data_IF_839729377290
#
_entry.id   IF_839729377290
#
_cell.length_a   1.000
_cell.length_b   1.000
_cell.length_c   1.000
_cell.angle_alpha   90.00
_cell.angle_beta   90.00
_cell.angle_gamma   90.00
#
_symmetry.space_group_name_H-M   'P 1'
#
loop_
_entity.id
_entity.type
_entity.pdbx_description
1 polymer ?
#
# COMPACT_ATOMS: atom_id res chain seq x y z
N UNK A 1 -17.86 24.09 5.36
CA UNK A 1 -18.78 23.23 5.47
C UNK A 1 -18.55 22.14 4.54
N UNK A 2 -18.15 21.27 4.69
CA UNK A 2 -18.19 19.93 3.89
C UNK A 2 -19.19 19.60 3.79
N UNK A 3 -19.82 19.54 2.19
CA UNK A 3 -21.18 19.06 1.84
C UNK A 3 -21.13 17.07 2.37
N UNK A 4 -22.48 17.10 2.57
CA UNK A 4 -22.86 15.47 2.91
C UNK A 4 -22.76 14.56 1.98
N UNK A 5 -22.83 15.21 0.48
CA UNK A 5 -22.80 14.24 -0.44
C UNK A 5 -21.31 14.23 -1.52
N UNK A 6 -20.20 14.99 -0.54
CA UNK A 6 -18.52 14.67 -1.06
C UNK A 6 -18.44 13.41 0.24
N UNK A 7 -18.50 13.92 1.27
CA UNK A 7 -18.58 12.70 2.76
C UNK A 7 -19.10 11.51 2.11
N UNK A 8 -19.90 11.51 1.39
CA UNK A 8 -20.80 10.18 1.26
C UNK A 8 -19.92 9.50 -0.12
N UNK A 9 -19.42 10.15 -0.94
CA UNK A 9 -18.51 10.00 -2.21
C UNK A 9 -17.37 9.83 -1.83
N UNK A 10 -16.65 10.24 -0.79
CA UNK A 10 -15.61 9.64 -0.56
C UNK A 10 -15.40 8.33 0.25
N UNK A 11 -16.51 7.99 1.38
CA UNK A 11 -16.54 6.84 1.88
C UNK A 11 -16.74 6.43 1.16
N UNK A 12 -17.29 6.02 -0.43
CA UNK A 12 -17.82 4.92 -0.93
C UNK A 12 -16.86 4.61 -1.72
N UNK A 13 -15.58 5.38 -1.70
CA UNK A 13 -14.52 5.62 -2.28
C UNK A 13 -13.65 4.20 -1.77
N UNK A 14 -13.40 4.83 -0.30
CA UNK A 14 -12.90 4.02 0.58
C UNK A 14 -13.22 2.63 0.87
N UNK A 15 -14.27 2.31 1.14
CA UNK A 15 -15.23 1.17 1.10
C UNK A 15 -15.07 0.51 0.11
N UNK A 16 -14.98 0.89 -1.39
CA UNK A 16 -14.62 0.35 -2.89
C UNK A 16 -13.52 0.04 -3.38
N UNK A 17 -12.51 0.39 -2.50
CA UNK A 17 -11.03 0.75 -2.45
C UNK A 17 -10.58 -0.96 -3.47
N UNK A 18 -10.06 -0.61 -4.67
CA UNK A 18 -9.27 -1.93 -5.07
C UNK A 18 -7.70 -1.44 -5.67
N UNK A 19 -6.65 -2.16 -5.73
CA UNK A 19 -5.61 -1.97 -6.43
C UNK A 19 -5.39 -1.91 -7.86
N UNK A 20 -4.84 -1.50 -8.64
CA UNK A 20 -4.76 -1.46 -10.15
C UNK A 20 -4.08 -2.22 -10.29
N UNK A 21 -4.11 -2.79 -11.80
CA UNK A 21 -2.95 -3.66 -12.31
C UNK A 21 -1.55 -3.36 -12.04
N UNK A 22 -1.09 -1.63 -12.41
CA UNK A 22 -0.20 -1.27 -12.43
C UNK A 22 0.40 -0.68 -11.30
N UNK A 23 -0.11 -0.61 -10.33
CA UNK A 23 0.07 -0.40 -8.94
C UNK A 23 0.98 -1.13 -8.12
N UNK A 24 2.13 -0.68 -7.46
CA UNK A 24 2.78 -1.65 -6.37
C UNK A 24 1.74 -1.02 -5.55
N UNK A 25 2.28 -2.33 -4.15
CA UNK A 25 1.63 -1.84 -3.06
C UNK A 25 1.81 -0.71 -2.80
N UNK A 26 2.90 -0.09 -2.82
CA UNK A 26 2.79 1.53 -1.94
C UNK A 26 2.19 2.24 -2.52
N UNK A 27 1.84 2.42 -3.78
CA UNK A 27 1.32 3.12 -4.29
C UNK A 27 -0.16 3.12 -4.33
N UNK A 28 -0.79 1.84 -3.88
CA UNK A 28 -1.94 1.63 -3.76
C UNK A 28 -1.92 1.94 -1.93
N UNK A 29 -1.41 1.75 -1.12
CA UNK A 29 -1.51 1.61 0.20
C UNK A 29 -1.21 3.29 0.14
N UNK A 30 -0.82 4.24 -0.28
CA UNK A 30 -0.74 5.64 -0.24
C UNK A 30 -2.06 6.44 -0.64
N UNK A 31 -2.33 5.56 -2.10
CA UNK A 31 -4.23 6.04 -2.45
C UNK A 31 -4.60 6.32 -1.79
N UNK A 32 -4.68 4.73 -0.73
CA UNK A 32 -5.68 4.75 0.07
C UNK A 32 -5.61 5.23 1.38
N UNK A 33 -4.68 5.71 1.84
CA UNK A 33 -4.22 6.57 3.27
C UNK A 33 -4.89 8.13 2.34
N UNK A 34 -4.57 8.03 1.05
CA UNK A 34 -5.03 9.76 1.04
C UNK A 34 -7.02 9.93 0.87
N UNK A 35 -7.31 8.99 0.49
CA UNK A 35 -8.56 8.83 0.54
C UNK A 35 -9.76 9.00 2.00
N UNK A 36 -8.73 8.22 3.10
CA UNK A 36 -8.84 8.40 4.69
C UNK A 36 -8.72 9.76 5.05
N UNK A 37 -7.60 10.30 4.38
CA UNK A 37 -7.09 11.91 4.79
C UNK A 37 -7.99 12.78 4.55
N UNK A 38 -8.40 12.57 3.66
CA UNK A 38 -9.39 13.54 2.42
C UNK A 38 -10.93 13.63 3.52
N UNK A 39 -11.16 12.37 4.04
CA UNK A 39 -12.41 12.05 4.82
C UNK A 39 -12.29 12.28 6.07
N UNK A 40 -11.44 12.64 6.88
CA UNK A 40 -11.07 12.67 8.00
C UNK A 40 -12.29 12.33 9.42
N UNK A 41 -13.46 12.94 8.95
CA UNK A 41 -15.33 12.43 9.69
C UNK A 41 -15.72 11.11 8.83
N UNK A 42 -15.02 10.55 8.08
CA UNK A 42 -15.30 9.13 7.76
C UNK A 42 -15.80 7.83 8.41
N UNK A 43 -15.89 7.89 9.74
CA UNK A 43 -16.38 6.96 11.15
C UNK A 43 -15.69 5.39 10.78
N UNK A 44 -14.88 5.27 9.96
CA UNK A 44 -14.56 3.91 10.00
C UNK A 44 -13.64 3.28 11.23
N UNK A 45 -13.76 2.53 11.52
CA UNK A 45 -13.04 1.28 12.58
C UNK A 45 -12.17 1.72 12.05
N UNK A 46 -10.69 0.87 12.93
CA UNK A 46 -9.12 0.74 12.40
C UNK A 46 -9.58 -1.00 11.33
N UNK A 47 -9.86 -1.42 12.63
CA UNK A 47 -9.88 -3.31 11.85
C UNK A 47 -10.84 -2.63 10.17
N UNK A 48 -11.89 -2.05 10.15
CA UNK A 48 -12.18 -2.06 8.87
C UNK A 48 -11.79 -1.37 7.70
N UNK A 49 -10.74 -0.49 7.94
CA UNK A 49 -9.67 0.32 7.31
C UNK A 49 -8.79 -0.51 6.66
N UNK A 50 -8.49 -1.83 7.78
CA UNK A 50 -7.44 -2.60 7.40
C UNK A 50 -8.25 -3.86 6.36
N UNK A 51 -9.64 -4.13 7.26
CA UNK A 51 -10.12 -5.21 6.02
C UNK A 51 -10.28 -4.80 4.70
N UNK A 52 -10.79 -3.15 4.19
CA UNK A 52 -11.08 -3.00 3.61
C UNK A 52 -10.15 -2.80 2.41
N UNK A 53 -8.78 -2.48 2.67
CA UNK A 53 -7.53 -2.30 1.93
C UNK A 53 -6.86 -4.02 1.75
N UNK A 54 -7.01 -4.90 2.57
CA UNK A 54 -6.79 -6.33 2.08
C UNK A 54 -7.52 -7.00 1.08
N UNK A 55 -8.87 -6.59 1.50
CA UNK A 55 -9.97 -6.78 0.16
C UNK A 55 -9.74 -6.39 -1.01
N UNK A 56 -9.30 -5.23 -1.05
CA UNK A 56 -9.35 -4.16 -2.31
C UNK A 56 -7.85 -4.57 -3.12
N UNK A 57 -6.78 -5.19 -2.76
CA UNK A 57 -5.38 -5.40 -2.95
C UNK A 57 -5.39 -6.85 -3.77
N UNK A 58 -4.76 -6.67 -5.05
CA UNK A 58 -4.80 -8.12 -5.72
C UNK A 58 -4.53 -9.50 -5.57
N UNK A 59 -5.02 -10.32 -5.94
CA UNK A 59 -4.61 -11.75 -4.92
C UNK A 59 -3.36 -12.28 -4.77
N UNK A 60 -2.01 -11.87 -5.68
CA UNK A 60 -0.57 -11.86 -5.49
C UNK A 60 -0.16 -10.99 -4.08
N UNK A 61 -0.53 -10.00 -4.09
CA UNK A 61 -0.70 -9.08 -2.94
C UNK A 61 -1.15 -9.29 -1.89
N UNK A 62 -2.59 -10.18 -1.94
CA UNK A 62 -2.77 -10.58 -0.56
C UNK A 62 -1.99 -11.77 0.05
N UNK A 63 -1.67 -12.69 -0.70
CA UNK A 63 -1.16 -14.11 -0.34
C UNK A 63 0.64 -13.43 -0.18
N UNK A 64 1.35 -12.44 -0.02
CA UNK A 64 2.43 -12.04 -0.02
C UNK A 64 1.91 -11.36 1.41
N UNK A 65 1.25 -10.57 1.95
CA UNK A 65 0.55 -10.02 3.18
C UNK A 65 0.21 -11.33 3.62
N UNK A 66 -0.45 -12.11 3.59
CA UNK A 66 -0.57 -12.92 4.38
C UNK A 66 0.79 -13.97 4.55
N UNK A 67 1.49 -13.94 4.16
CA UNK A 67 2.55 -14.69 4.33
C UNK A 67 3.53 -14.22 5.50
N UNK A 68 3.77 -12.77 5.25
CA UNK A 68 4.46 -11.89 5.83
C UNK A 68 3.79 -11.93 7.64
N UNK A 69 2.34 -11.71 7.77
CA UNK A 69 2.04 -12.18 8.78
C UNK A 69 2.35 -13.50 9.27
N UNK A 70 2.51 -14.85 8.55
CA UNK A 70 2.67 -16.25 8.86
C UNK A 70 1.81 -16.55 9.22
N UNK A 71 0.60 -16.36 8.72
CA UNK A 71 -0.80 -17.00 8.74
C UNK A 71 -1.87 -16.13 7.86
N UNK A 72 -3.23 -15.71 8.12
CA UNK A 72 -4.12 -14.69 7.74
C UNK A 72 -3.81 -13.20 8.12
N UNK A 73 -3.37 -12.32 7.64
CA UNK A 73 -3.80 -10.73 8.31
C UNK A 73 -4.63 -10.56 9.22
N UNK A 74 -5.98 -11.29 9.30
CA UNK A 74 -6.98 -11.39 9.86
C UNK A 74 -6.86 -12.03 11.31
N UNK A 75 -5.92 -12.81 12.06
CA UNK A 75 -5.86 -13.11 12.91
C UNK A 75 -5.17 -12.25 13.81
N UNK A 76 -4.42 -10.93 13.16
CA UNK A 76 -3.84 -10.28 14.12
C UNK A 76 -4.22 -9.00 14.02
N UNK A 77 -4.27 -8.39 15.19
CA UNK A 77 -4.65 -7.12 16.17
C UNK A 77 -4.56 -6.19 14.67
N UNK A 78 -5.79 -5.16 15.12
CA UNK A 78 -5.65 -4.33 13.99
C UNK A 78 -4.69 -3.08 14.68
N UNK A 79 -3.86 -3.12 15.33
CA UNK A 79 -2.83 -2.44 15.27
C UNK A 79 -1.25 -2.85 13.96
N UNK A 80 -1.09 -4.51 14.62
CA UNK A 80 0.05 -5.04 14.35
C UNK A 80 -0.61 -5.42 12.33
N UNK A 81 -1.91 -5.64 12.05
CA UNK A 81 -2.03 -6.21 10.29
C UNK A 81 -1.74 -4.48 10.00
N UNK A 82 -2.03 -3.46 10.69
CA UNK A 82 -1.79 -1.75 9.97
C UNK A 82 -0.65 -1.74 9.52
N UNK A 83 0.50 -2.03 10.84
CA UNK A 83 1.63 -1.56 10.96
C UNK A 83 2.37 -2.64 9.83
N UNK A 84 2.13 -3.91 9.81
CA UNK A 84 2.38 -5.00 8.62
C UNK A 84 2.45 -4.55 7.26
N UNK A 85 1.32 -4.34 6.76
CA UNK A 85 1.03 -3.29 5.86
C UNK A 85 1.72 -1.97 5.36
N UNK A 86 1.66 -1.44 6.69
CA UNK A 86 2.62 0.18 6.57
C UNK A 86 4.41 -0.06 5.73
N UNK A 87 4.43 -1.27 6.81
CA UNK A 87 6.16 -1.98 6.52
C UNK A 87 6.54 -2.66 5.23
N UNK A 88 5.34 -3.13 4.97
CA UNK A 88 4.93 -3.87 3.76
C UNK A 88 5.75 -3.09 2.13
N UNK A 89 4.25 -1.79 2.52
CA UNK A 89 4.45 -0.65 1.36
C UNK A 89 5.80 -0.01 1.65
N UNK A 90 6.26 0.51 2.69
CA UNK A 90 7.86 1.01 2.63
C UNK A 90 9.10 0.11 2.72
N UNK A 91 8.81 -1.09 2.64
CA UNK A 91 9.92 -1.81 2.04
C UNK A 91 10.11 -2.19 0.25
N UNK A 92 8.48 -2.16 -0.62
CA UNK A 92 8.03 -2.06 -1.59
C UNK A 92 8.21 -1.07 -2.52
N UNK A 93 8.47 -0.11 -1.32
CA UNK A 93 9.55 1.76 -2.15
C UNK A 93 10.79 1.20 -2.54
N UNK A 94 10.98 0.98 -1.52
CA UNK A 94 12.76 1.16 -1.05
C UNK A 94 12.93 -0.17 -2.08
N UNK A 95 12.89 -1.31 -3.06
CA UNK A 95 13.05 -2.10 -3.70
C UNK A 95 13.16 -1.69 -5.16
N UNK A 96 11.89 -0.97 -5.45
CA UNK A 96 11.45 -0.20 -6.55
C UNK A 96 12.46 0.93 -7.42
N UNK A 97 12.68 1.94 -6.09
CA UNK A 97 13.81 2.87 -6.20
C UNK A 97 14.66 2.44 -5.75
N UNK A 98 15.42 1.57 -5.89
CA UNK A 98 16.97 1.01 -5.64
C UNK A 98 16.97 0.26 -7.56
N UNK A 99 16.09 -0.55 -8.23
CA UNK A 99 16.29 -1.09 -9.11
C UNK A 99 16.12 0.19 -10.66
N UNK A 100 15.37 1.20 -9.92
CA UNK A 100 15.48 2.20 -10.78
C UNK A 100 16.56 2.96 -11.24
N UNK A 101 17.94 2.75 -10.73
CA UNK A 101 19.28 3.55 -10.49
C UNK A 101 20.41 2.53 -11.38
N UNK A 102 20.36 2.92 -12.72
CA UNK A 102 21.96 2.32 -13.73
C UNK A 102 22.65 2.50 -12.50
N UNK A 103 23.30 0.94 -12.37
CA UNK A 103 24.61 1.15 -12.00
C UNK A 103 26.00 1.39 -13.26
N UNK A 104 26.04 2.39 -12.63
CA UNK A 104 27.33 3.29 -13.06
C UNK A 104 28.60 2.02 -13.47
N UNK A 105 28.10 1.18 -14.03
CA UNK A 105 29.84 0.11 -14.02
C UNK A 105 31.02 0.99 -14.80
N UNK A 106 32.23 1.32 -13.60
CA UNK A 106 32.75 2.52 -14.59
C UNK A 106 33.66 0.94 -15.05
N UNK A 107 33.65 1.41 -16.39
CA UNK A 107 35.09 0.95 -17.48
C UNK A 107 36.39 1.88 -17.39
N UNK A 108 37.31 1.38 -16.81
CA UNK A 108 38.83 1.42 -17.19
C UNK A 108 39.16 0.36 -17.78
N UNK A 109 39.53 0.73 -19.35
CA UNK A 109 40.24 1.03 -20.76
C UNK A 109 41.53 0.26 -20.25
N UNK A 110 41.93 -0.72 -21.21
CA UNK A 110 43.52 -1.64 -21.03
C UNK A 110 44.31 -0.52 -22.03
N UNK A 111 45.28 -0.32 -21.05
CA UNK A 111 46.10 0.41 -21.76
C UNK A 111 47.13 -0.69 -22.39
N UNK A 112 47.67 -0.76 -23.60
CA UNK A 112 48.73 -1.23 -24.12
C UNK A 112 49.99 -0.84 -24.12
N UNK A 113 51.24 -1.20 -23.69
CA UNK A 113 52.53 -0.84 -23.86
C UNK A 113 53.35 -2.25 -23.87
#
# INVERSE_FOLDING_TARGET
FFPPSKTASLRNQITSFTQNEDETLYEAWERFKDLLRLCPHHGLQKWMVVQTFYNGVIQPVRAMIDAAAGGTLMSETEVEAYNLIEEMALNNYQWSNERGQPKRVGGLQEEVD
#
